data_IF_710327189445
#
_entry.id   IF_710327189445
#
_cell.length_a   1.000
_cell.length_b   1.000
_cell.length_c   1.000
_cell.angle_alpha   90.00
_cell.angle_beta   90.00
_cell.angle_gamma   90.00
#
_symmetry.space_group_name_H-M   'P 1'
#
loop_
_entity.id
_entity.type
_entity.pdbx_description
1 polymer ?
#
# COMPACT_ATOMS: atom_id res chain seq x y z
N UNK A 1 15.27 42.39 -23.94
CA UNK A 1 16.21 42.33 -22.70
C UNK A 1 15.29 41.59 -21.46
N UNK A 2 14.85 40.57 -21.22
CA UNK A 2 14.19 40.10 -20.31
C UNK A 2 14.78 39.74 -19.26
N UNK A 3 15.45 40.50 -17.76
CA UNK A 3 15.93 39.79 -17.09
C UNK A 3 14.97 38.99 -16.32
N UNK A 4 15.28 37.87 -16.04
CA UNK A 4 14.99 36.38 -15.61
C UNK A 4 15.36 36.63 -14.30
N UNK A 5 14.95 36.89 -13.16
CA UNK A 5 16.18 36.44 -11.58
C UNK A 5 16.17 35.09 -11.35
N UNK A 6 17.67 34.90 -11.44
CA UNK A 6 17.96 33.85 -11.39
C UNK A 6 17.57 32.85 -9.55
N UNK A 7 16.91 31.74 -10.24
CA UNK A 7 16.96 31.12 -9.22
C UNK A 7 16.96 30.90 -8.11
N UNK A 8 16.44 31.28 -6.66
CA UNK A 8 17.28 31.34 -5.55
C UNK A 8 17.49 29.41 -5.19
N UNK A 9 18.11 29.67 -3.92
CA UNK A 9 18.66 28.60 -3.36
C UNK A 9 17.49 28.11 -2.69
N UNK A 10 16.46 28.25 -2.42
CA UNK A 10 15.34 27.86 -1.76
C UNK A 10 13.96 27.20 -3.21
N UNK A 11 14.30 27.49 -4.41
CA UNK A 11 13.74 26.95 -5.56
C UNK A 11 14.54 25.81 -5.85
N UNK A 12 15.72 25.27 -5.88
CA UNK A 12 16.22 24.63 -6.04
C UNK A 12 15.82 22.96 -4.91
N UNK A 13 16.19 23.36 -3.80
CA UNK A 13 15.90 22.29 -2.54
C UNK A 13 14.15 21.88 -2.22
N UNK A 14 13.19 22.57 -3.09
CA UNK A 14 11.79 22.53 -2.76
C UNK A 14 11.35 21.58 -4.02
N UNK A 15 12.08 22.15 -5.51
CA UNK A 15 11.95 20.71 -6.56
C UNK A 15 12.27 19.70 -6.08
N UNK A 16 13.53 19.19 -5.51
CA UNK A 16 13.93 18.28 -4.88
C UNK A 16 13.50 17.09 -4.27
N UNK A 17 12.81 17.97 -3.12
CA UNK A 17 12.09 17.50 -2.19
C UNK A 17 10.48 16.72 -3.00
N UNK A 18 10.07 17.59 -4.01
CA UNK A 18 9.14 17.04 -4.82
C UNK A 18 9.34 16.09 -5.46
N UNK A 19 10.50 15.99 -5.87
CA UNK A 19 10.41 14.89 -6.86
C UNK A 19 10.82 13.79 -5.89
N UNK A 20 11.39 13.52 -5.07
CA UNK A 20 11.74 12.69 -4.39
C UNK A 20 10.29 12.38 -3.54
N UNK A 21 9.89 12.61 -2.70
CA UNK A 21 8.19 12.47 -2.55
C UNK A 21 7.37 11.41 -4.08
N UNK A 22 7.83 12.06 -5.02
CA UNK A 22 6.59 12.09 -6.27
C UNK A 22 7.58 10.28 -6.44
N UNK A 23 8.70 10.52 -6.38
CA UNK A 23 9.53 9.08 -7.03
C UNK A 23 8.78 7.82 -5.67
N UNK A 24 8.82 8.01 -4.49
CA UNK A 24 8.26 7.39 -3.67
C UNK A 24 7.04 7.22 -3.81
N UNK A 25 6.27 7.96 -4.07
CA UNK A 25 4.69 7.32 -4.44
C UNK A 25 4.70 6.60 -5.51
N UNK A 26 5.53 6.54 -6.60
CA UNK A 26 5.41 6.06 -8.03
C UNK A 26 5.52 4.69 -7.25
N UNK A 27 7.01 4.56 -6.55
CA UNK A 27 7.52 3.00 -5.67
C UNK A 27 6.50 2.63 -5.37
N UNK A 28 5.62 3.33 -4.43
CA UNK A 28 4.29 2.86 -3.59
C UNK A 28 3.38 1.85 -4.45
N UNK A 29 3.00 2.89 -5.89
CA UNK A 29 2.14 2.60 -6.26
C UNK A 29 2.74 1.21 -7.39
N UNK A 30 3.48 1.00 -7.52
CA UNK A 30 4.33 -0.34 -8.36
C UNK A 30 4.60 -1.24 -7.29
N UNK A 31 4.59 -1.13 -6.39
CA UNK A 31 4.80 -2.04 -4.84
C UNK A 31 3.04 -2.75 -4.59
N UNK A 32 2.50 -1.78 -4.53
CA UNK A 32 1.01 -1.93 -4.37
C UNK A 32 0.42 -2.57 -5.17
N UNK A 33 0.49 -2.76 -6.79
CA UNK A 33 -0.31 -3.13 -8.05
C UNK A 33 -0.35 -4.59 -7.56
N UNK A 34 0.87 -5.34 -7.46
CA UNK A 34 0.62 -6.79 -7.32
C UNK A 34 -0.46 -7.57 -6.60
N UNK A 35 -0.58 -6.73 -5.00
CA UNK A 35 -1.85 -7.05 -4.23
C UNK A 35 -2.67 -7.06 -4.58
N UNK A 36 -2.98 -5.43 -5.36
CA UNK A 36 -4.66 -4.88 -5.44
C UNK A 36 -5.29 -5.97 -6.57
N UNK A 37 -4.25 -6.25 -7.43
CA UNK A 37 -4.55 -7.12 -8.44
C UNK A 37 -4.91 -8.61 -8.14
N UNK A 38 -4.13 -8.76 -7.54
CA UNK A 38 -4.47 -10.33 -6.77
C UNK A 38 -5.76 -10.17 -6.14
N UNK A 39 -6.37 -9.26 -5.22
CA UNK A 39 -7.41 -9.01 -4.76
C UNK A 39 -8.27 -8.92 -5.14
N UNK A 40 -7.91 -8.02 -6.18
CA UNK A 40 -9.34 -7.98 -7.63
C UNK A 40 -9.58 -9.21 -8.50
N UNK A 41 -8.64 -10.19 -8.28
CA UNK A 41 -8.77 -11.68 -9.57
C UNK A 41 -9.66 -12.23 -8.58
N UNK A 42 -8.91 -12.46 -7.18
CA UNK A 42 -9.63 -12.90 -6.12
C UNK A 42 -11.52 -12.86 -5.85
N UNK A 43 -11.90 -11.12 -5.93
CA UNK A 43 -13.08 -11.32 -5.91
C UNK A 43 -14.11 -11.52 -7.12
N UNK A 44 -13.31 -11.25 -8.27
CA UNK A 44 -13.87 -11.90 -9.40
C UNK A 44 -14.21 -13.12 -9.89
N UNK A 45 -12.89 -14.41 -8.90
CA UNK A 45 -13.52 -15.48 -8.58
C UNK A 45 -14.46 -15.88 -7.73
N UNK A 46 -14.67 -15.18 -6.65
CA UNK A 46 -15.83 -15.46 -5.46
C UNK A 46 -17.36 -14.92 -6.40
N UNK A 47 -17.16 -13.95 -6.87
CA UNK A 47 -18.26 -13.94 -7.23
C UNK A 47 -18.92 -14.66 -8.47
N UNK A 48 -18.08 -15.21 -9.61
CA UNK A 48 -18.61 -16.00 -10.50
C UNK A 48 -18.89 -17.71 -9.91
N UNK A 49 -18.23 -18.10 -8.98
CA UNK A 49 -18.07 -19.55 -8.13
C UNK A 49 -19.21 -19.07 -7.13
N UNK A 50 -19.90 -18.39 -6.78
CA UNK A 50 -21.06 -18.37 -5.48
C UNK A 50 -21.80 -19.44 -5.56
N UNK A 51 -22.17 -20.39 -4.59
CA UNK A 51 -22.93 -21.15 -3.91
C UNK A 51 -24.27 -20.90 -3.84
N UNK A 52 -25.46 -21.13 -4.26
CA UNK A 52 -26.75 -20.97 -3.95
C UNK A 52 -27.21 -21.58 -2.97
N UNK A 53 -26.26 -22.73 -2.23
CA UNK A 53 -26.73 -23.01 -0.87
C UNK A 53 -25.44 -23.28 0.35
N UNK A 54 -24.53 -23.01 -0.13
CA UNK A 54 -23.20 -23.01 0.66
C UNK A 54 -23.80 -21.02 1.29
N UNK A 55 -24.40 -20.95 2.08
CA UNK A 55 -24.30 -19.38 2.73
C UNK A 55 -23.29 -19.01 3.35
N UNK A 56 -22.60 -20.29 4.43
CA UNK A 56 -21.53 -19.93 5.04
C UNK A 56 -19.90 -19.54 4.56
N UNK A 57 -19.75 -20.72 3.18
CA UNK A 57 -18.65 -20.29 2.71
C UNK A 57 -18.71 -18.90 2.28
N UNK A 58 -19.79 -18.99 1.33
CA UNK A 58 -19.97 -17.47 0.64
C UNK A 58 -19.47 -16.12 1.61
N UNK A 59 -19.89 -16.54 2.95
CA UNK A 59 -20.02 -15.27 3.91
C UNK A 59 -18.43 -15.02 4.25
N UNK A 60 -17.76 -16.44 4.89
CA UNK A 60 -16.57 -16.40 5.42
C UNK A 60 -15.30 -15.70 3.91
N UNK A 61 -15.95 -16.01 2.94
CA UNK A 61 -15.41 -15.64 1.76
C UNK A 61 -15.28 -14.11 1.32
N UNK A 62 -16.19 -13.48 1.64
CA UNK A 62 -16.90 -12.33 1.44
C UNK A 62 -15.99 -11.25 2.69
N UNK A 63 -15.67 -11.91 3.89
CA UNK A 63 -15.11 -11.33 5.07
C UNK A 63 -13.61 -11.68 4.90
N UNK A 64 -13.13 -12.46 4.57
CA UNK A 64 -12.05 -12.71 3.65
C UNK A 64 -11.70 -11.72 3.18
N UNK A 65 -12.36 -10.90 2.15
CA UNK A 65 -12.01 -10.48 0.55
C UNK A 65 -11.91 -8.98 1.37
N UNK A 66 -12.70 -8.14 2.35
CA UNK A 66 -12.81 -7.30 3.16
C UNK A 66 -11.90 -6.88 4.08
N UNK A 67 -11.35 -7.85 4.87
CA UNK A 67 -9.83 -8.21 6.12
C UNK A 67 -8.86 -7.69 4.25
N UNK A 68 -8.62 -8.49 3.60
CA UNK A 68 -7.68 -8.26 2.85
C UNK A 68 -7.86 -6.79 1.76
N UNK A 69 -8.84 -6.16 1.86
CA UNK A 69 -8.87 -5.09 1.36
C UNK A 69 -8.29 -3.99 2.05
N UNK A 70 -9.19 -4.17 3.78
CA UNK A 70 -8.34 -3.12 4.69
C UNK A 70 -7.58 -3.03 4.81
N UNK A 71 -6.20 -4.32 4.86
CA UNK A 71 -5.10 -4.42 5.33
C UNK A 71 -4.00 -3.94 3.79
N UNK A 72 -4.68 -3.98 2.95
CA UNK A 72 -3.77 -3.50 1.54
C UNK A 72 -4.15 -1.93 1.56
N UNK A 73 -5.18 -1.48 1.76
CA UNK A 73 -5.60 0.01 1.74
C UNK A 73 -5.09 0.64 2.61
N UNK A 74 -5.39 0.11 4.11
CA UNK A 74 -4.65 0.55 5.58
C UNK A 74 -3.28 0.69 5.95
N UNK A 75 -2.38 -0.60 5.67
CA UNK A 75 -1.42 -0.72 6.00
C UNK A 75 -0.57 0.54 5.33
N UNK A 76 -0.61 0.80 3.78
CA UNK A 76 0.26 2.29 3.24
C UNK A 76 -0.40 3.79 3.85
N UNK A 77 -1.39 3.57 4.15
CA UNK A 77 -2.41 4.97 4.53
C UNK A 77 -1.58 5.03 5.93
N UNK A 78 -1.90 4.55 7.01
CA UNK A 78 -1.28 4.48 8.46
C UNK A 78 0.23 4.92 8.55
N UNK A 79 1.02 4.29 7.37
CA UNK A 79 2.36 4.56 7.27
C UNK A 79 2.64 6.16 6.97
N UNK A 80 1.87 6.22 5.55
CA UNK A 80 1.44 7.81 5.58
C UNK A 80 0.99 8.52 6.37
N UNK A 81 0.35 8.44 7.22
CA UNK A 81 -0.53 9.45 8.37
C UNK A 81 0.90 9.77 9.44
N UNK A 82 1.34 8.32 9.99
CA UNK A 82 2.88 8.80 10.66
C UNK A 82 3.91 9.31 9.88
N UNK A 83 4.12 8.94 8.90
CA UNK A 83 5.18 10.19 8.27
C UNK A 83 4.78 11.30 8.13
N UNK A 84 3.62 11.57 7.81
CA UNK A 84 2.75 12.74 7.79
C UNK A 84 2.71 13.52 8.76
N UNK A 85 2.67 13.37 10.09
CA UNK A 85 2.99 13.27 11.46
C UNK A 85 4.13 14.04 11.71
N UNK A 86 5.05 13.24 11.53
CA UNK A 86 6.86 13.23 11.97
C UNK A 86 7.30 14.19 10.74
N UNK A 87 6.83 14.37 9.62
CA UNK A 87 6.99 15.13 8.66
C UNK A 87 6.93 16.73 8.94
N UNK A 88 5.34 17.19 9.71
CA UNK A 88 4.97 18.10 9.91
C UNK A 88 5.63 19.00 10.74
N UNK A 89 6.64 17.72 11.82
CA UNK A 89 7.55 18.42 13.37
C UNK A 89 8.51 18.98 12.35
N UNK A 90 9.22 18.52 11.50
CA UNK A 90 10.04 18.36 10.93
C UNK A 90 10.15 19.47 9.26
N UNK A 91 9.36 19.92 8.98
CA UNK A 91 9.09 21.24 8.29
C UNK A 91 8.84 20.86 6.58
N UNK A 92 8.66 19.71 6.73
CA UNK A 92 8.97 18.20 5.31
C UNK A 92 7.75 17.41 5.37
N UNK A 93 6.47 17.90 5.36
CA UNK A 93 6.09 17.11 5.31
C UNK A 93 5.95 16.36 3.59
N UNK A 94 6.09 16.67 2.67
CA UNK A 94 5.77 16.01 0.98
C UNK A 94 6.44 14.49 1.35
N UNK A 95 7.70 14.49 1.87
CA UNK A 95 8.66 13.58 2.06
C UNK A 95 8.22 12.67 2.94
N UNK A 96 7.88 12.79 3.77
CA UNK A 96 8.27 12.06 4.99
C UNK A 96 6.37 11.01 5.10
N UNK A 97 5.38 12.15 4.34
CA UNK A 97 4.09 11.10 4.43
C UNK A 97 4.50 10.33 3.06
N UNK A 98 5.19 10.31 1.90
CA UNK A 98 5.26 9.72 0.80
C UNK A 98 6.34 8.27 1.24
N UNK A 99 7.38 8.59 2.07
CA UNK A 99 8.13 7.90 2.81
C UNK A 99 7.84 6.92 3.86
N UNK A 100 6.76 7.35 4.47
CA UNK A 100 5.97 6.68 5.47
C UNK A 100 4.55 5.84 4.66
N UNK A 101 4.35 6.45 3.33
CA UNK A 101 3.63 5.65 2.31
C UNK A 101 4.35 3.95 2.19
N UNK A 102 5.31 4.33 1.71
CA UNK A 102 6.15 3.44 0.60
C UNK A 102 6.37 2.35 2.49
N UNK A 103 7.24 2.98 3.04
CA UNK A 103 7.37 1.69 4.37
C UNK A 103 6.27 0.96 5.05
N UNK A 104 4.73 1.64 5.29
CA UNK A 104 3.60 0.95 5.32
C UNK A 104 3.54 -0.31 4.02
N UNK A 105 3.81 -0.14 2.97
CA UNK A 105 4.18 -0.83 1.83
C UNK A 105 5.10 -2.04 1.73
N UNK A 106 6.02 -1.55 2.64
CA UNK A 106 7.24 -3.02 2.65
C UNK A 106 6.41 -3.57 3.85
N UNK A 107 6.23 -2.99 5.12
CA UNK A 107 5.18 -3.63 5.68
C UNK A 107 4.23 -5.07 5.09
N UNK A 108 3.44 -4.18 4.51
CA UNK A 108 2.37 -5.29 4.08
C UNK A 108 3.05 -6.44 3.22
N UNK A 109 4.47 -6.11 2.43
CA UNK A 109 4.53 -7.69 1.50
C UNK A 109 5.15 -8.00 3.10
N UNK A 110 5.37 -7.62 3.95
CA UNK A 110 5.96 -8.59 5.16
C UNK A 110 4.91 -9.47 5.77
N UNK A 111 3.50 -9.03 5.58
CA UNK A 111 2.73 -9.40 6.28
C UNK A 111 2.20 -10.36 4.99
N UNK A 112 1.99 -10.18 3.86
CA UNK A 112 1.46 -11.35 3.40
C UNK A 112 2.39 -12.57 3.11
N UNK A 113 3.72 -11.95 2.93
CA UNK A 113 4.49 -13.80 3.11
C UNK A 113 4.46 -14.10 4.29
N UNK A 114 4.41 -13.54 5.19
CA UNK A 114 4.00 -14.80 6.95
C UNK A 114 2.40 -15.19 6.71
N UNK A 115 1.59 -14.50 5.99
CA UNK A 115 0.27 -15.12 5.62
C UNK A 115 0.54 -16.12 4.99
N UNK A 116 1.15 -16.37 3.77
CA UNK A 116 1.38 -17.19 3.09
C UNK A 116 2.47 -18.88 3.55
N UNK A 117 3.40 -18.06 4.78
CA UNK A 117 4.04 -19.17 5.18
C UNK A 117 3.05 -20.08 6.24
N UNK A 118 2.20 -18.97 7.16
CA UNK A 118 1.43 -19.43 8.32
C UNK A 118 0.29 -20.44 7.25
N UNK A 119 -0.31 -19.98 6.24
CA UNK A 119 -0.89 -20.92 5.16
C UNK A 119 -0.13 -22.27 4.81
N UNK A 120 1.01 -22.47 4.44
CA UNK A 120 1.80 -23.54 4.06
C UNK A 120 2.13 -24.32 5.08
N UNK A 121 2.37 -23.45 6.45
CA UNK A 121 2.17 -24.55 7.43
C UNK A 121 1.40 -24.98 7.92
N UNK A 122 0.21 -24.86 7.79
CA UNK A 122 -1.34 -25.52 8.17
C UNK A 122 -1.90 -26.52 7.04
N UNK A 123 -0.98 -26.68 5.76
CA UNK A 123 -1.39 -27.39 5.13
C UNK A 123 -0.13 -28.61 5.40
N UNK A 124 -0.72 -29.25 6.72
CA UNK A 124 -0.47 -30.79 7.25
C UNK A 124 -1.40 -31.52 6.22
N UNK A 125 -0.27 -31.87 5.65
CA UNK A 125 -0.65 -33.20 4.54
C UNK A 125 -1.59 -34.29 5.52
N UNK A 126 -2.84 -34.45 4.41
CA UNK A 126 -3.66 -35.47 5.29
C UNK A 126 -3.50 -36.83 4.67
N UNK A 127 -2.03 -37.03 5.07
CA UNK A 127 -1.64 -38.65 4.50
C UNK A 127 -2.65 -39.62 5.91
#
# INVERSE_FOLDING_TARGET
MTNFPAPTTGDAGNAHSRRTAVVLLVLTVLLLLPPVLFWYHSAQSALANKSGSDWRGNHETKLGLEHAAMVIAGVPALGALIGGVIGTAKGLPGTWTAGGALFGTLALWVIVVVAVFVSLSRIEFAV
#
